data_IF_025891208658
#
_entry.id   IF_025891208658
#
_cell.length_a   1.000
_cell.length_b   1.000
_cell.length_c   1.000
_cell.angle_alpha   90.00
_cell.angle_beta   90.00
_cell.angle_gamma   90.00
#
_symmetry.space_group_name_H-M   'P 1'
#
loop_
_entity.id
_entity.type
_entity.pdbx_description
1 polymer ?
#
# COMPACT_ATOMS: atom_id res chain seq x y z
N UNK A 1 -11.29 10.24 -10.52
CA UNK A 1 -10.11 9.55 -9.13
C UNK A 1 -8.63 9.37 -9.10
N UNK A 2 -7.78 9.56 -8.25
CA UNK A 2 -6.73 9.03 -8.29
C UNK A 2 -6.36 8.20 -7.61
N UNK A 3 -5.51 7.37 -8.16
CA UNK A 3 -5.27 6.18 -7.27
C UNK A 3 -3.42 6.04 -6.56
N UNK A 4 -3.03 5.66 -5.69
CA UNK A 4 -1.48 5.75 -5.36
C UNK A 4 -1.26 4.31 -4.72
N UNK A 5 -0.49 3.90 -4.96
CA UNK A 5 0.25 2.89 -4.20
C UNK A 5 1.43 2.96 -4.10
N UNK A 6 2.15 2.94 -2.89
CA UNK A 6 3.88 3.28 -2.08
C UNK A 6 4.02 2.21 -1.59
N UNK A 7 5.36 1.99 -1.11
CA UNK A 7 5.50 1.43 -0.26
C UNK A 7 6.84 1.99 0.65
N UNK A 8 6.65 1.59 2.12
CA UNK A 8 7.87 2.16 2.93
C UNK A 8 8.58 0.86 3.59
N UNK A 9 9.02 0.05 3.19
CA UNK A 9 9.79 -1.20 3.49
C UNK A 9 11.11 -0.97 4.17
N UNK A 10 11.70 -2.03 5.08
CA UNK A 10 13.17 -1.85 5.51
C UNK A 10 13.86 -2.48 4.76
N UNK A 11 15.10 -2.19 4.72
CA UNK A 11 15.95 -2.26 3.54
C UNK A 11 15.88 -4.09 3.51
N UNK A 12 16.23 -4.85 4.89
CA UNK A 12 16.36 -6.03 5.23
C UNK A 12 15.09 -7.23 4.53
N UNK A 13 14.46 -6.07 4.79
CA UNK A 13 13.07 -7.03 3.88
C UNK A 13 13.49 -7.42 2.80
N UNK A 14 14.41 -7.06 1.98
CA UNK A 14 14.73 -7.30 0.47
C UNK A 14 13.34 -7.08 -0.89
N UNK A 15 12.68 -6.01 -0.25
CA UNK A 15 11.47 -6.19 -1.26
C UNK A 15 11.51 -5.56 -2.42
N UNK A 16 13.48 -5.63 -3.13
CA UNK A 16 13.54 -4.76 -4.19
C UNK A 16 12.46 -4.44 -5.15
N UNK A 17 12.64 -3.00 -5.18
CA UNK A 17 11.39 -2.67 -6.64
C UNK A 17 10.39 -3.63 -7.65
N UNK A 18 9.57 -3.90 -6.54
CA UNK A 18 8.06 -4.80 -6.54
C UNK A 18 7.47 -3.92 -7.01
N UNK A 19 7.47 -3.73 -8.18
CA UNK A 19 6.89 -2.53 -9.26
C UNK A 19 5.31 -2.99 -9.38
N UNK A 20 4.69 -3.37 -8.54
CA UNK A 20 2.99 -3.70 -8.94
C UNK A 20 2.11 -2.58 -9.72
N UNK A 21 2.44 -2.30 -10.86
CA UNK A 21 1.41 -1.65 -11.77
C UNK A 21 0.20 -2.53 -11.96
N UNK A 22 -0.89 -2.59 -10.91
CA UNK A 22 -2.55 -3.44 -11.60
C UNK A 22 -3.38 -2.71 -12.29
N UNK A 23 -3.09 -2.29 -13.54
CA UNK A 23 -3.99 -1.65 -14.62
C UNK A 23 -5.23 -1.69 -14.78
N UNK A 24 -5.24 -2.96 -14.17
CA UNK A 24 -6.80 -3.49 -13.92
C UNK A 24 -7.55 -2.78 -12.86
N UNK A 25 -6.83 -2.90 -11.73
CA UNK A 25 -7.17 -1.97 -10.63
C UNK A 25 -7.22 -0.86 -10.37
N UNK A 26 -6.36 0.11 -11.18
CA UNK A 26 -6.50 1.66 -11.75
C UNK A 26 -8.08 1.81 -12.61
N UNK A 27 -8.11 0.62 -13.24
CA UNK A 27 -9.08 0.98 -14.24
C UNK A 27 -10.66 0.90 -13.52
N UNK A 28 -10.10 -0.34 -12.70
CA UNK A 28 -11.78 -0.73 -11.83
C UNK A 28 -12.26 0.44 -10.79
N UNK A 29 -11.00 1.40 -10.32
CA UNK A 29 -10.97 2.50 -9.56
C UNK A 29 -11.57 3.78 -9.79
N UNK A 30 -11.09 3.59 -11.53
CA UNK A 30 -11.57 5.14 -12.07
C UNK A 30 -12.48 4.67 -12.67
N UNK A 31 -13.58 3.80 -13.39
CA UNK A 31 -14.90 3.77 -13.50
C UNK A 31 -16.18 3.46 -12.43
N UNK A 32 -15.43 3.68 -11.18
CA UNK A 32 -16.50 3.48 -9.98
C UNK A 32 -16.58 4.88 -9.92
N UNK A 33 -17.98 5.15 -8.96
CA UNK A 33 -18.66 6.08 -8.73
C UNK A 33 -18.76 6.12 -7.28
N UNK A 34 -17.63 7.23 -6.62
CA UNK A 34 -17.00 7.31 -5.32
C UNK A 34 -18.17 8.77 -4.74
N UNK A 35 -19.04 9.81 -5.04
CA UNK A 35 -19.52 10.33 -5.01
C UNK A 35 -18.36 11.78 -4.98
N UNK A 36 -18.82 12.74 -4.68
CA UNK A 36 -18.51 13.97 -4.78
C UNK A 36 -16.86 14.07 -3.74
N UNK A 37 -17.00 13.54 -2.56
CA UNK A 37 -16.82 13.34 -1.58
C UNK A 37 -15.10 12.36 -1.50
N UNK A 38 -14.70 12.01 -2.31
CA UNK A 38 -13.51 11.40 -2.41
C UNK A 38 -13.14 11.57 -4.06
N UNK A 39 -11.88 12.36 -3.81
CA UNK A 39 -10.94 12.32 -4.93
C UNK A 39 -9.40 11.42 -5.03
N UNK A 40 -9.28 11.33 -3.97
CA UNK A 40 -7.78 10.22 -3.61
C UNK A 40 -7.84 9.40 -2.89
N UNK A 41 -7.02 8.17 -3.41
CA UNK A 41 -6.39 7.27 -2.41
C UNK A 41 -5.21 6.73 -2.43
N UNK A 42 -5.31 6.56 -1.49
CA UNK A 42 -3.34 6.38 -1.22
C UNK A 42 -3.46 5.38 -0.34
N UNK A 43 -2.87 3.88 -0.78
CA UNK A 43 -2.61 2.73 -0.07
C UNK A 43 -0.89 2.78 -0.11
N UNK A 44 -0.25 2.61 1.43
CA UNK A 44 1.16 2.62 1.44
C UNK A 44 1.74 1.03 2.06
N UNK A 45 1.66 0.14 1.83
CA UNK A 45 2.68 -1.23 2.03
C UNK A 45 3.45 -0.59 3.00
N UNK A 46 3.33 -1.05 4.47
CA UNK A 46 4.27 -0.44 5.27
C UNK A 46 5.38 -2.02 5.87
N UNK A 47 6.26 -2.31 5.52
CA UNK A 47 6.84 -3.33 5.72
C UNK A 47 7.79 -3.40 6.98
N UNK A 48 7.89 -3.06 8.46
CA UNK A 48 8.83 -2.98 9.86
C UNK A 48 9.07 -3.55 10.17
N UNK A 49 9.67 -3.59 10.91
CA UNK A 49 10.09 -4.43 12.08
C UNK A 49 9.24 -4.06 13.71
N UNK A 50 8.41 -5.20 13.68
CA UNK A 50 7.21 -4.98 14.93
C UNK A 50 7.30 -4.28 16.16
N UNK A 51 9.07 -4.05 16.29
CA UNK A 51 9.11 -3.09 17.59
C UNK A 51 9.21 -1.69 17.55
N UNK A 52 9.02 -1.45 16.49
CA UNK A 52 8.39 0.07 16.34
C UNK A 52 7.05 0.53 16.71
N UNK A 53 6.27 -0.87 17.17
CA UNK A 53 4.57 -0.70 16.94
C UNK A 53 3.59 0.24 15.86
N UNK A 54 4.25 -0.02 14.83
CA UNK A 54 3.56 0.36 13.67
C UNK A 54 1.98 -0.49 14.08
N UNK A 55 1.18 0.24 13.01
CA UNK A 55 -0.28 -0.43 13.34
C UNK A 55 -1.06 0.05 11.73
N UNK A 56 -1.99 -1.12 11.20
CA UNK A 56 -2.99 -0.98 10.15
C UNK A 56 -3.92 0.41 10.43
N UNK A 57 -3.84 1.41 9.95
CA UNK A 57 -4.39 2.40 9.64
C UNK A 57 -5.05 2.87 8.64
N UNK A 58 -6.38 3.41 9.04
CA UNK A 58 -7.92 4.04 7.62
C UNK A 58 -8.14 5.20 7.98
N UNK A 59 -7.67 6.22 7.10
CA UNK A 59 -7.42 7.95 7.34
C UNK A 59 -8.54 8.28 6.13
N UNK A 60 -9.35 8.81 6.44
CA UNK A 60 -10.12 10.10 5.53
C UNK A 60 -9.45 11.47 5.62
N UNK A 61 -9.27 12.07 5.22
CA UNK A 61 -8.89 13.69 5.15
C UNK A 61 -10.51 14.13 4.39
N UNK A 62 -11.11 14.66 5.23
CA UNK A 62 -12.04 15.15 4.82
C UNK A 62 -11.85 17.13 4.09
N UNK A 63 -11.06 17.17 4.35
CA UNK A 63 -10.48 18.87 3.62
C UNK A 63 -9.81 18.47 2.15
N UNK A 64 -9.00 17.40 1.65
CA UNK A 64 -7.93 16.73 0.75
C UNK A 64 -9.14 16.24 -0.27
N UNK A 65 -10.28 15.24 0.81
CA UNK A 65 -10.94 14.44 0.13
C UNK A 65 -10.15 12.56 -0.77
N UNK A 66 -9.53 12.70 0.88
CA UNK A 66 -8.28 11.46 0.26
C UNK A 66 -8.85 10.53 1.09
N UNK A 67 -8.66 9.34 1.28
CA UNK A 67 -8.54 7.97 1.87
C UNK A 67 -7.52 7.54 1.93
N UNK A 68 -6.49 7.11 2.68
CA UNK A 68 -5.53 7.12 3.17
C UNK A 68 -5.70 5.45 3.91
N UNK A 69 -4.60 4.42 3.42
CA UNK A 69 -5.09 3.30 3.87
C UNK A 69 -3.60 2.99 4.08
N UNK A 70 -3.24 2.31 5.50
CA UNK A 70 -1.66 2.13 5.66
C UNK A 70 -2.28 0.42 6.06
N UNK A 71 -1.35 -0.47 5.13
CA UNK A 71 -1.21 -2.08 5.10
C UNK A 71 -0.06 -2.34 5.54
N UNK A 72 -0.19 -3.10 7.19
CA UNK A 72 1.30 -3.66 7.61
C UNK A 72 1.23 -5.08 6.96
N UNK A 73 2.29 -5.27 5.80
CA UNK A 73 2.84 -6.53 5.67
C UNK A 73 3.19 -7.11 6.56
N UNK A 74 3.62 -8.67 7.00
CA UNK A 74 4.28 -9.39 7.87
C UNK A 74 5.57 -9.15 7.60
N UNK A 75 6.46 -8.64 8.79
CA UNK A 75 7.77 -8.57 8.71
C UNK A 75 8.34 -9.89 8.76
N UNK A 76 8.59 -10.70 9.37
CA UNK A 76 9.02 -12.37 9.20
C UNK A 76 9.19 -13.05 8.29
N UNK A 77 7.56 -13.02 7.81
CA UNK A 77 7.28 -13.55 6.24
C UNK A 77 8.27 -12.98 5.40
N UNK A 78 8.33 -11.57 4.92
CA UNK A 78 8.68 -11.08 3.99
C UNK A 78 10.30 -10.74 4.39
N UNK A 79 10.92 -11.00 5.66
CA UNK A 79 12.68 -11.43 6.08
C UNK A 79 13.12 -12.18 5.37
N UNK A 80 12.23 -13.50 5.56
CA UNK A 80 12.82 -15.08 5.11
C UNK A 80 12.57 -15.33 4.15
N UNK A 81 11.63 -15.21 3.31
CA UNK A 81 11.57 -15.15 1.63
C UNK A 81 12.79 -14.52 1.13
N UNK A 82 12.62 -15.53 0.61
CA UNK A 82 14.05 -15.96 -0.80
C UNK A 82 13.64 -14.79 -2.00
N UNK A 83 14.33 -14.13 -2.66
CA UNK A 83 14.00 -13.29 -3.31
C UNK A 83 13.01 -13.55 -4.74
N UNK A 84 13.32 -15.07 -4.86
CA UNK A 84 13.23 -15.81 -5.75
C UNK A 84 11.55 -16.48 -5.71
N UNK A 85 11.35 -16.56 -4.40
CA UNK A 85 9.59 -16.93 -3.92
C UNK A 85 9.03 -15.75 -4.32
N UNK A 86 9.74 -14.34 -3.92
CA UNK A 86 8.87 -13.32 -4.03
C UNK A 86 8.85 -12.91 -5.35
N UNK A 87 8.66 -13.55 -6.54
CA UNK A 87 8.62 -13.78 -7.83
C UNK A 87 7.67 -13.76 -9.00
N UNK A 88 6.85 -14.92 -7.95
CA UNK A 88 6.04 -15.92 -8.39
C UNK A 88 4.50 -15.34 -8.39
#
# INVERSE_FOLDING_TARGET
MRFTIVSDSNYECKLGELSFYPRELEDWLHFKNYGSDLSDIGIVLMCRSPEYNFKQRIRMSKKDKTLNIDIMLDYYFTSDASIDDKQK
#
